data_IF_196063962604
#
_entry.id   IF_196063962604
#
_cell.length_a   1.000
_cell.length_b   1.000
_cell.length_c   1.000
_cell.angle_alpha   90.00
_cell.angle_beta   90.00
_cell.angle_gamma   90.00
#
_symmetry.space_group_name_H-M   'P 1'
#
loop_
_entity.id
_entity.type
_entity.pdbx_description
1 polymer ?
#
# COMPACT_ATOMS: atom_id res chain seq x y z
N UNK A 1 -21.70 -10.02 10.41
CA UNK A 1 -22.14 -8.89 10.91
C UNK A 1 -21.37 -8.09 9.60
N UNK A 2 -22.62 -6.66 10.07
CA UNK A 2 -22.77 -6.38 8.62
C UNK A 2 -22.06 -5.28 7.47
N UNK A 3 -21.24 -4.76 8.50
CA UNK A 3 -19.60 -4.04 7.77
C UNK A 3 -19.00 -4.82 7.55
N UNK A 4 -18.05 -5.79 7.69
CA UNK A 4 -17.77 -6.97 7.23
C UNK A 4 -18.02 -7.01 5.84
N UNK A 5 -19.57 -7.66 5.80
CA UNK A 5 -19.96 -8.29 4.38
C UNK A 5 -20.13 -7.02 3.98
N UNK A 6 -20.33 -5.76 4.04
CA UNK A 6 -20.46 -4.45 3.15
C UNK A 6 -19.38 -3.86 2.54
N UNK A 7 -17.87 -4.25 3.37
CA UNK A 7 -16.53 -4.20 2.71
C UNK A 7 -15.94 -5.57 2.01
N UNK A 8 -16.35 -6.76 2.13
CA UNK A 8 -16.18 -8.11 1.23
C UNK A 8 -16.75 -7.74 -0.17
N UNK A 9 -18.10 -7.64 -0.17
CA UNK A 9 -18.53 -6.92 -1.64
C UNK A 9 -18.06 -6.44 -2.27
N UNK A 10 -17.93 -5.10 -1.61
CA UNK A 10 -17.48 -3.81 -2.14
C UNK A 10 -15.93 -4.00 -2.96
N UNK A 11 -15.16 -4.50 -1.62
CA UNK A 11 -13.73 -5.33 -2.46
C UNK A 11 -13.58 -6.39 -3.57
N UNK A 12 -14.62 -7.42 -3.50
CA UNK A 12 -15.15 -8.44 -4.20
C UNK A 12 -15.33 -7.54 -6.12
N UNK A 13 -16.07 -6.26 -5.90
CA UNK A 13 -16.59 -6.33 -6.86
C UNK A 13 -15.26 -4.57 -7.56
N UNK A 14 -14.98 -4.44 -7.07
CA UNK A 14 -13.58 -3.26 -6.86
C UNK A 14 -12.43 -4.29 -7.61
N UNK A 15 -12.16 -5.06 -7.11
CA UNK A 15 -10.88 -6.18 -7.77
C UNK A 15 -11.18 -6.70 -9.02
N UNK A 16 -12.64 -6.81 -9.67
CA UNK A 16 -13.38 -7.16 -11.03
C UNK A 16 -13.29 -5.95 -11.65
N UNK A 17 -13.30 -4.71 -11.83
CA UNK A 17 -13.26 -3.21 -12.16
C UNK A 17 -12.27 -2.97 -12.57
N UNK A 18 -11.95 -3.24 -13.65
CA UNK A 18 -10.71 -2.56 -14.54
C UNK A 18 -10.66 -1.14 -14.41
N UNK A 19 -10.94 -0.63 -14.20
CA UNK A 19 -11.05 1.20 -13.96
C UNK A 19 -10.61 1.26 -12.49
N UNK A 20 -10.75 0.79 -11.51
CA UNK A 20 -10.30 0.22 -10.78
C UNK A 20 -8.96 0.31 -10.22
N UNK A 21 -8.83 -1.07 -11.33
CA UNK A 21 -7.38 -1.70 -10.92
C UNK A 21 -6.38 -0.85 -11.76
N UNK A 22 -7.13 -0.13 -12.87
CA UNK A 22 -5.78 0.90 -13.28
C UNK A 22 -5.17 1.84 -12.95
N UNK A 23 -6.71 2.45 -12.14
CA UNK A 23 -6.55 4.27 -10.92
C UNK A 23 -5.73 3.50 -10.06
N UNK A 24 -5.45 1.92 -9.26
CA UNK A 24 -4.34 2.11 -8.37
C UNK A 24 -3.26 1.92 -8.62
N UNK A 25 -3.46 0.74 -10.08
CA UNK A 25 -1.60 0.72 -10.34
C UNK A 25 -1.34 1.61 -10.80
N UNK A 26 -1.95 2.72 -11.13
CA UNK A 26 -0.85 4.35 -11.54
C UNK A 26 -1.24 4.87 -10.72
N UNK A 27 -1.61 5.51 -9.37
CA UNK A 27 -1.05 5.82 -8.12
C UNK A 27 -0.19 4.92 -7.82
N UNK A 28 0.36 3.58 -7.79
CA UNK A 28 1.41 3.16 -7.35
C UNK A 28 2.81 3.27 -7.93
N UNK A 29 2.39 3.64 -9.26
CA UNK A 29 3.35 3.82 -10.03
C UNK A 29 3.71 5.55 -9.72
N UNK A 30 3.08 6.43 -10.15
CA UNK A 30 3.05 7.54 -10.06
C UNK A 30 3.18 8.25 -8.73
N UNK A 31 2.83 7.86 -7.43
CA UNK A 31 2.80 8.27 -6.24
C UNK A 31 3.10 7.69 -5.49
N UNK A 32 3.23 6.05 -5.05
CA UNK A 32 3.54 5.27 -4.41
C UNK A 32 5.30 4.93 -4.71
N UNK A 33 6.00 4.96 -6.39
CA UNK A 33 7.10 4.47 -6.94
C UNK A 33 7.12 3.54 -7.32
N UNK A 34 6.39 2.53 -7.09
CA UNK A 34 6.30 1.58 -7.75
C UNK A 34 6.82 1.05 -9.22
N UNK A 35 7.58 -0.25 -9.25
CA UNK A 35 8.05 -1.10 -8.45
C UNK A 35 8.97 -0.57 -8.06
N UNK A 36 9.19 -1.58 -7.01
CA UNK A 36 10.64 -1.11 -6.16
C UNK A 36 11.55 -2.54 -6.86
N UNK A 37 13.36 -1.75 -6.50
CA UNK A 37 14.40 -2.42 -7.45
C UNK A 37 14.60 -3.71 -6.61
N UNK A 38 15.25 -4.80 -6.90
CA UNK A 38 15.90 -5.77 -6.20
C UNK A 38 17.38 -5.84 -6.00
N UNK A 39 17.60 -4.90 -4.95
CA UNK A 39 19.31 -4.52 -4.96
C UNK A 39 20.42 -6.02 -4.13
N UNK A 40 21.01 -6.72 -4.96
CA UNK A 40 22.03 -7.52 -4.78
C UNK A 40 23.01 -7.09 -3.33
N UNK A 41 23.02 -7.69 -2.31
CA UNK A 41 23.49 -7.39 -1.10
C UNK A 41 24.84 -7.97 -0.96
N UNK A 42 25.92 -8.18 -2.24
CA UNK A 42 26.80 -8.78 -1.94
C UNK A 42 27.98 -9.29 -0.74
N UNK A 43 28.17 -7.53 0.14
CA UNK A 43 28.51 -7.81 1.24
C UNK A 43 27.97 -8.59 2.37
N UNK A 44 26.49 -8.60 2.56
CA UNK A 44 26.00 -9.23 3.36
C UNK A 44 26.04 -10.48 3.31
N UNK A 45 26.00 -10.87 1.90
CA UNK A 45 25.80 -12.63 1.69
C UNK A 45 27.24 -12.79 1.71
N UNK A 46 28.03 -12.26 1.90
CA UNK A 46 29.54 -13.16 2.03
C UNK A 46 30.17 -12.84 3.83
N UNK A 47 29.38 -12.01 4.39
CA UNK A 47 29.48 -11.71 5.85
C UNK A 47 28.54 -12.89 6.50
N UNK A 48 27.17 -13.53 5.76
CA UNK A 48 26.51 -14.64 6.95
C UNK A 48 27.11 -15.70 5.90
N UNK A 49 27.73 -15.76 5.19
CA UNK A 49 27.82 -17.25 4.54
C UNK A 49 27.52 -17.68 2.86
N UNK A 50 26.63 -17.06 2.66
CA UNK A 50 24.94 -17.54 1.69
C UNK A 50 25.89 -17.15 0.19
N UNK A 51 25.54 -17.48 -0.91
CA UNK A 51 25.70 -17.59 -2.19
C UNK A 51 25.32 -15.91 -2.99
N UNK A 52 24.00 -15.75 -2.16
CA UNK A 52 23.51 -14.79 -2.84
C UNK A 52 22.33 -14.12 -1.37
N UNK A 53 22.19 -12.67 -1.56
CA UNK A 53 21.26 -12.27 -0.33
C UNK A 53 20.95 -10.87 -1.58
N UNK A 54 19.86 -10.49 -2.11
CA UNK A 54 18.92 -9.57 -2.69
C UNK A 54 17.59 -9.28 -1.39
N UNK A 55 18.22 -7.71 -1.78
CA UNK A 55 17.12 -7.09 -0.61
C UNK A 55 15.68 -6.28 -1.43
N UNK A 56 14.30 -6.70 -1.54
CA UNK A 56 12.78 -5.88 -1.89
C UNK A 56 13.16 -5.12 -1.53
N UNK A 57 13.55 -3.42 -2.08
CA UNK A 57 13.18 -2.14 -1.89
C UNK A 57 12.13 -1.41 -1.15
N UNK A 58 10.99 -2.32 -0.20
CA UNK A 58 10.24 -1.52 0.03
C UNK A 58 10.09 -0.16 0.77
N UNK A 59 11.25 -0.12 1.11
CA UNK A 59 12.18 1.11 2.02
C UNK A 59 11.94 2.26 1.26
N UNK A 60 12.04 2.14 -0.21
CA UNK A 60 11.93 2.79 -0.99
C UNK A 60 10.40 3.89 -1.80
N UNK A 61 9.37 2.95 -1.09
CA UNK A 61 8.36 3.06 -1.41
C UNK A 61 8.02 5.05 -0.56
N UNK A 62 6.70 5.45 -1.30
CA UNK A 62 6.45 6.49 -0.23
C UNK A 62 6.00 6.61 0.70
N UNK A 63 6.16 7.28 1.78
CA UNK A 63 6.20 7.46 3.30
C UNK A 63 7.22 6.02 3.96
N UNK A 64 8.12 5.75 3.47
CA UNK A 64 8.95 4.79 3.44
C UNK A 64 9.25 3.39 4.12
N UNK A 65 8.05 2.60 3.67
CA UNK A 65 7.39 1.70 4.29
C UNK A 65 6.38 0.84 2.92
N UNK A 66 6.18 -0.51 2.90
CA UNK A 66 5.54 -0.85 2.30
C UNK A 66 4.07 -0.96 2.97
N UNK A 67 3.75 -0.41 4.03
CA UNK A 67 2.54 -0.20 4.48
C UNK A 67 1.70 0.84 3.52
N UNK A 68 2.30 1.99 3.01
CA UNK A 68 1.18 2.65 1.75
C UNK A 68 0.64 2.09 0.72
N UNK A 69 1.31 0.80 0.27
CA UNK A 69 0.52 0.11 -0.64
C UNK A 69 -0.80 -0.36 -0.40
N UNK A 70 -1.21 -0.96 1.13
CA UNK A 70 -2.15 -1.28 1.75
C UNK A 70 -3.18 0.21 1.77
N UNK A 71 -2.64 0.88 2.59
CA UNK A 71 -3.44 2.25 2.80
C UNK A 71 -4.33 2.98 1.45
N UNK A 72 -3.29 2.92 0.15
CA UNK A 72 -3.79 3.97 -0.80
C UNK A 72 -4.77 2.63 -1.27
N UNK A 73 -4.64 1.66 -0.79
CA UNK A 73 -5.87 0.74 -1.97
C UNK A 73 -7.14 0.61 -0.39
N UNK A 74 -6.82 0.66 0.20
CA UNK A 74 -8.52 1.21 1.31
C UNK A 74 -8.72 2.30 1.48
N UNK A 75 -7.94 3.36 0.96
CA UNK A 75 -8.37 4.79 0.97
C UNK A 75 -8.95 5.02 -0.31
N UNK A 76 -8.48 4.72 -1.51
CA UNK A 76 -9.44 4.46 -2.98
C UNK A 76 -10.98 3.54 -2.81
N UNK A 77 -10.70 2.04 -1.60
CA UNK A 77 -12.22 1.07 -1.96
C UNK A 77 -13.16 2.26 -0.67
N UNK A 78 -12.69 2.97 0.31
CA UNK A 78 -13.19 3.70 0.91
C UNK A 78 -13.90 4.97 0.32
N UNK A 79 -13.23 5.44 -0.69
CA UNK A 79 -13.50 6.57 -1.53
C UNK A 79 -14.92 5.96 -2.59
N UNK A 80 -14.18 4.96 -3.30
CA UNK A 80 -15.85 4.31 -4.12
C UNK A 80 -16.72 3.38 -3.44
N UNK A 81 -16.73 3.29 -1.99
CA UNK A 81 -17.69 3.09 -0.82
C UNK A 81 -19.14 4.24 -0.77
N UNK A 82 -18.53 5.56 -1.12
CA UNK A 82 -18.91 6.66 -0.85
C UNK A 82 -18.63 7.19 0.34
N UNK A 83 -17.50 6.39 1.42
CA UNK A 83 -17.44 6.82 2.56
C UNK A 83 -16.11 8.74 2.32
N UNK A 84 -16.06 8.95 3.58
CA UNK A 84 -15.88 10.42 3.72
C UNK A 84 -14.99 10.49 4.95
N UNK A 85 -14.70 9.31 5.41
CA UNK A 85 -13.77 9.57 7.03
C UNK A 85 -13.54 8.24 7.03
N UNK A 86 -11.73 8.06 7.11
CA UNK A 86 -11.32 7.04 7.67
C UNK A 86 -11.00 6.99 9.35
N UNK A 87 -10.90 5.95 10.00
CA UNK A 87 -10.29 5.81 11.15
C UNK A 87 -8.99 4.62 10.99
N UNK A 88 -8.13 5.09 11.34
CA UNK A 88 -6.86 4.26 11.74
C UNK A 88 -6.43 3.86 13.06
N UNK A 89 -5.92 3.23 13.62
CA UNK A 89 -5.32 2.94 14.91
C UNK A 89 -3.59 3.13 14.38
N UNK A 90 -2.85 3.59 15.80
CA UNK A 90 -1.34 3.48 15.13
C UNK A 90 -0.53 3.35 16.52
N UNK A 91 0.49 2.30 16.73
CA UNK A 91 1.31 1.89 17.76
C UNK A 91 1.92 2.90 17.43
N UNK A 92 3.50 2.65 16.97
CA UNK A 92 4.90 3.42 16.69
C UNK A 92 4.56 4.49 15.67
N UNK A 93 3.32 4.71 14.89
CA UNK A 93 2.96 5.71 13.86
C UNK A 93 3.22 5.71 12.58
N UNK A 94 3.75 4.35 12.24
CA UNK A 94 3.79 4.19 10.62
C UNK A 94 2.73 3.86 10.20
N UNK A 95 1.95 3.10 10.33
CA UNK A 95 0.09 2.89 9.67
C UNK A 95 -0.23 4.16 10.19
N UNK A 96 -0.43 5.20 11.04
CA UNK A 96 -1.11 6.12 10.65
C UNK A 96 -1.28 7.32 9.80
N UNK A 97 0.86 7.48 9.81
CA UNK A 97 1.11 8.33 8.96
C UNK A 97 0.86 7.77 7.07
N UNK A 98 0.87 6.42 6.74
CA UNK A 98 0.20 6.10 5.40
C UNK A 98 -1.15 6.28 5.02
N UNK A 99 -2.13 5.83 6.35
CA UNK A 99 -3.40 6.38 6.36
C UNK A 99 -3.36 7.50 5.95
N UNK A 100 -2.86 8.43 7.08
CA UNK A 100 -3.04 10.02 6.44
C UNK A 100 -2.59 10.31 5.30
N UNK A 101 -1.46 9.99 4.91
CA UNK A 101 -0.73 10.38 3.42
C UNK A 101 -2.03 9.74 2.68
N UNK A 102 -2.33 8.86 2.20
CA UNK A 102 -3.22 8.27 1.40
C UNK A 102 -4.98 8.93 1.50
N UNK A 103 -5.57 9.32 2.77
CA UNK A 103 -6.24 10.21 2.97
C UNK A 103 -5.85 11.86 2.43
N UNK A 104 -4.65 12.23 2.44
CA UNK A 104 -4.60 13.72 1.98
C UNK A 104 -4.68 13.75 0.58
N UNK A 105 -4.18 12.20 0.00
CA UNK A 105 -4.03 12.54 -1.62
C UNK A 105 -5.53 12.42 -2.15
N UNK A 106 -6.16 11.51 -1.34
CA UNK A 106 -8.04 11.14 -2.23
C UNK A 106 -9.21 12.29 -1.63
N UNK A 107 -8.39 13.06 -0.90
CA UNK A 107 -9.72 14.26 -0.29
C UNK A 107 -10.46 13.08 0.80
N UNK A 108 -9.88 12.69 1.71
CA UNK A 108 -11.06 11.56 2.81
C UNK A 108 -10.14 12.32 4.30
#
# INVERSE_FOLDING_TARGET
MPAVGELERAFDDARRDEAFTQEFDRLLREWVGRPTPLTDASRLAREVGLRRVTLKREDLAHTGAHKINNALGQALLAKRMGKHRIVAETGAGQHGVAAAAACALLGL
#
